data_IF_988378967712
#
_entry.id   IF_988378967712
#
_cell.length_a   1.000
_cell.length_b   1.000
_cell.length_c   1.000
_cell.angle_alpha   90.00
_cell.angle_beta   90.00
_cell.angle_gamma   90.00
#
_symmetry.space_group_name_H-M   'P 1'
#
loop_
_entity.id
_entity.type
_entity.pdbx_description
1 polymer ?
#
# COMPACT_ATOMS: atom_id res chain seq x y z
N UNK A 1 -15.93 13.83 -9.10
CA UNK A 1 -14.58 13.29 -8.17
C UNK A 1 -14.61 11.27 -8.51
N UNK A 2 -15.39 11.00 -9.28
CA UNK A 2 -15.03 9.75 -9.68
C UNK A 2 -14.15 9.04 -10.27
N UNK A 3 -13.28 10.41 -11.39
CA UNK A 3 -12.50 9.93 -12.93
C UNK A 3 -11.15 9.92 -12.04
N UNK A 4 -10.91 10.26 -10.82
CA UNK A 4 -9.51 10.05 -10.36
C UNK A 4 -8.78 8.61 -9.93
N UNK A 5 -9.94 7.88 -9.72
CA UNK A 5 -9.74 6.66 -8.76
C UNK A 5 -9.56 5.78 -10.09
N UNK A 6 -9.69 5.50 -11.20
CA UNK A 6 -10.43 4.91 -12.57
C UNK A 6 -8.56 4.88 -12.90
N UNK A 7 -8.32 5.87 -13.19
CA UNK A 7 -6.89 6.39 -13.71
C UNK A 7 -5.26 4.86 -12.87
N UNK A 8 -5.70 5.18 -11.46
CA UNK A 8 -4.90 4.31 -10.85
C UNK A 8 -4.69 3.06 -11.00
N UNK A 9 -5.83 2.01 -10.81
CA UNK A 9 -5.55 0.90 -11.40
C UNK A 9 -5.47 0.95 -12.70
N UNK A 10 -5.22 1.50 -13.57
CA UNK A 10 -4.58 0.86 -14.75
C UNK A 10 -2.71 1.09 -15.10
N UNK A 11 -1.99 2.26 -14.56
CA UNK A 11 -0.96 2.82 -14.76
C UNK A 11 -0.11 1.82 -13.80
N UNK A 12 -0.13 1.24 -12.13
CA UNK A 12 0.68 0.71 -11.60
C UNK A 12 0.71 -0.85 -12.09
N UNK A 13 -0.15 -0.92 -12.71
CA UNK A 13 -0.10 -2.18 -13.54
C UNK A 13 1.26 -2.53 -15.07
N UNK A 14 1.26 -1.29 -15.35
CA UNK A 14 1.98 -1.11 -16.70
C UNK A 14 3.27 -0.89 -16.58
N UNK A 15 4.02 -0.78 -15.42
CA UNK A 15 5.73 -0.31 -14.73
C UNK A 15 6.21 -1.38 -14.45
N UNK A 16 6.22 -2.65 -14.22
CA UNK A 16 6.83 -3.64 -13.60
C UNK A 16 7.27 -4.83 -14.54
N UNK A 17 7.33 -4.71 -16.47
CA UNK A 17 7.37 -5.88 -16.91
C UNK A 17 8.31 -5.35 -17.41
N UNK A 18 9.69 -5.79 -17.37
CA UNK A 18 10.79 -5.48 -18.31
C UNK A 18 12.47 -5.06 -17.52
N UNK A 19 12.85 -6.60 -17.17
CA UNK A 19 14.08 -6.55 -17.55
C UNK A 19 14.44 -7.80 -17.56
N UNK A 20 14.88 -8.97 -18.19
CA UNK A 20 15.91 -10.31 -17.81
C UNK A 20 16.84 -10.78 -18.91
N UNK A 21 17.61 -11.34 -19.21
CA UNK A 21 18.46 -11.48 -20.05
C UNK A 21 19.62 -10.92 -20.13
N UNK A 22 21.01 -11.08 -19.71
CA UNK A 22 22.32 -11.17 -20.16
C UNK A 22 23.31 -12.47 -19.56
N UNK A 23 23.36 -13.44 -19.54
CA UNK A 23 23.86 -14.64 -19.45
C UNK A 23 25.20 -14.54 -19.70
N UNK A 24 26.27 -14.37 -18.70
CA UNK A 24 27.83 -15.15 -19.30
C UNK A 24 28.40 -15.63 -18.25
N UNK A 25 29.12 -16.74 -18.78
CA UNK A 25 29.45 -17.62 -18.80
C UNK A 25 30.81 -17.85 -17.97
N UNK A 26 31.59 -18.39 -17.00
CA UNK A 26 32.68 -18.92 -16.69
C UNK A 26 32.94 -19.79 -16.00
N UNK A 27 34.37 -20.43 -16.52
CA UNK A 27 34.76 -21.84 -16.89
C UNK A 27 35.40 -21.83 -14.88
N UNK A 28 35.93 -23.40 -14.78
CA UNK A 28 35.82 -22.81 -13.22
C UNK A 28 37.68 -23.70 -13.28
N UNK A 29 37.82 -23.12 -12.00
CA UNK A 29 39.22 -23.82 -11.20
C UNK A 29 39.64 -23.95 -9.66
N UNK A 30 40.03 -25.68 -9.28
CA UNK A 30 40.20 -25.79 -8.79
C UNK A 30 40.64 -25.56 -6.82
N UNK A 31 39.92 -26.72 -6.79
CA UNK A 31 39.89 -26.77 -5.25
C UNK A 31 41.60 -26.81 -4.30
N UNK A 32 41.62 -26.33 -2.75
CA UNK A 32 42.27 -27.04 -1.90
C UNK A 32 41.88 -26.10 -0.70
N UNK A 33 42.05 -27.04 0.39
CA UNK A 33 41.20 -27.29 1.63
C UNK A 33 41.33 -26.44 3.35
N UNK A 34 40.21 -26.07 3.53
CA UNK A 34 39.72 -25.74 4.79
C UNK A 34 41.17 -25.52 6.11
N UNK A 35 40.01 -24.31 6.92
CA UNK A 35 40.41 -24.79 8.53
C UNK A 35 39.04 -24.36 8.48
N UNK A 36 38.40 -25.47 9.92
CA UNK A 36 37.52 -25.32 10.66
C UNK A 36 36.19 -24.29 10.89
N UNK A 37 35.13 -24.72 11.49
CA UNK A 37 33.78 -23.93 11.13
C UNK A 37 33.81 -22.63 12.20
N UNK A 38 34.20 -21.35 11.25
CA UNK A 38 33.57 -19.65 12.07
C UNK A 38 31.97 -20.11 11.96
N UNK A 39 31.53 -20.23 13.62
CA UNK A 39 30.46 -20.09 14.30
C UNK A 39 29.60 -19.02 13.09
N UNK A 40 28.20 -19.92 12.21
CA UNK A 40 27.40 -19.00 11.41
C UNK A 40 26.97 -17.45 12.68
N UNK A 41 26.64 -16.46 12.11
CA UNK A 41 25.91 -15.65 13.03
C UNK A 41 24.50 -16.28 12.70
N UNK A 42 23.96 -16.13 14.07
CA UNK A 42 22.72 -16.68 14.12
C UNK A 42 21.82 -15.88 13.08
N UNK A 43 20.88 -16.34 12.28
CA UNK A 43 20.07 -15.72 11.00
C UNK A 43 19.52 -14.49 12.11
N UNK A 44 20.27 -13.13 11.79
CA UNK A 44 19.55 -11.84 12.28
C UNK A 44 18.41 -11.90 11.52
N UNK A 45 17.24 -10.85 12.41
CA UNK A 45 15.84 -11.13 12.52
C UNK A 45 15.44 -10.13 11.27
N UNK A 46 16.46 -9.90 10.40
CA UNK A 46 16.05 -9.00 9.00
C UNK A 46 15.05 -10.30 7.91
N UNK A 47 15.08 -11.24 8.20
CA UNK A 47 14.60 -11.70 6.99
C UNK A 47 13.07 -12.65 7.40
N UNK A 48 12.47 -11.80 8.24
CA UNK A 48 10.84 -11.91 9.01
C UNK A 48 10.04 -11.50 7.52
N UNK A 49 8.77 -12.27 7.36
CA UNK A 49 7.41 -11.73 6.41
C UNK A 49 6.75 -10.07 7.09
N UNK A 50 7.31 -9.25 5.97
CA UNK A 50 6.47 -8.26 6.38
C UNK A 50 4.52 -8.30 6.71
N UNK A 51 4.55 -8.28 7.80
CA UNK A 51 3.31 -8.57 8.54
C UNK A 51 2.56 -7.42 7.73
N UNK A 52 0.34 -7.25 7.53
CA UNK A 52 -0.33 -6.06 7.42
C UNK A 52 -0.28 -5.75 8.58
N UNK A 53 -0.64 -4.64 8.99
CA UNK A 53 -1.28 -3.47 9.88
C UNK A 53 -2.15 -3.96 10.46
N UNK A 54 -2.53 -3.37 11.83
CA UNK A 54 -3.47 -3.49 12.96
C UNK A 54 -3.58 -4.77 13.14
N UNK A 55 -2.57 -5.90 13.02
CA UNK A 55 -2.40 -7.28 13.60
C UNK A 55 -3.10 -8.16 13.10
N UNK A 56 -3.17 -7.61 11.64
CA UNK A 56 -4.05 -8.67 10.44
C UNK A 56 -3.21 -9.71 10.23
N UNK A 57 -3.61 -10.71 9.52
CA UNK A 57 -2.92 -11.78 9.22
C UNK A 57 -2.89 -11.96 7.37
N UNK A 58 -2.46 -12.29 6.89
CA UNK A 58 -2.19 -12.77 5.24
C UNK A 58 -3.37 -13.67 5.38
N UNK A 59 -3.85 -14.07 4.47
CA UNK A 59 -5.47 -14.88 4.24
C UNK A 59 -6.32 -15.32 5.06
N UNK A 60 -6.10 -13.69 6.09
CA UNK A 60 -7.54 -13.51 6.69
C UNK A 60 -8.58 -14.30 5.78
N UNK A 61 -9.90 -14.53 6.10
CA UNK A 61 -11.24 -14.21 5.75
C UNK A 61 -11.80 -13.10 5.68
N UNK A 62 -12.16 -12.80 4.61
CA UNK A 62 -12.74 -11.52 4.68
C UNK A 62 -14.20 -11.30 5.17
N UNK A 63 -14.65 -12.18 5.77
CA UNK A 63 -16.05 -12.39 7.03
C UNK A 63 -15.08 -12.32 8.58
N UNK A 64 -13.87 -12.76 8.79
CA UNK A 64 -13.46 -12.26 10.04
C UNK A 64 -13.28 -10.85 9.57
N UNK A 65 -12.42 -10.64 8.95
CA UNK A 65 -12.17 -9.16 8.66
C UNK A 65 -12.86 -7.76 8.64
N UNK A 66 -14.09 -8.24 8.16
CA UNK A 66 -15.52 -7.38 8.11
C UNK A 66 -16.00 -6.80 9.61
N UNK A 67 -15.72 -8.25 10.37
CA UNK A 67 -16.51 -7.83 11.80
C UNK A 67 -15.18 -7.32 12.62
N UNK A 68 -14.03 -7.34 12.28
CA UNK A 68 -13.04 -6.81 12.94
C UNK A 68 -12.88 -5.35 12.39
N UNK A 69 -13.85 -4.69 11.51
CA UNK A 69 -14.00 -3.53 10.60
C UNK A 69 -15.20 -3.20 11.51
N UNK A 70 -16.20 -3.80 11.76
CA UNK A 70 -17.24 -3.55 12.65
C UNK A 70 -16.96 -3.43 14.26
N UNK A 71 -16.10 -3.61 14.66
CA UNK A 71 -15.83 -3.60 15.96
C UNK A 71 -14.35 -2.89 16.16
N UNK A 72 -14.12 -2.79 14.83
CA UNK A 72 -13.03 -0.83 14.90
C UNK A 72 -14.15 0.25 15.16
N UNK A 73 -15.73 -0.24 15.01
CA UNK A 73 -16.57 0.84 14.25
C UNK A 73 -15.88 2.11 13.23
N UNK A 74 -15.16 1.08 12.26
CA UNK A 74 -15.01 1.47 11.25
C UNK A 74 -16.46 1.31 10.01
N UNK A 75 -16.41 1.81 8.68
CA UNK A 75 -17.99 1.68 8.19
C UNK A 75 -17.11 1.44 6.99
N UNK A 76 -17.74 0.07 6.00
CA UNK A 76 -17.70 -0.22 4.76
C UNK A 76 -18.19 0.49 3.54
N UNK A 77 -17.38 1.45 3.00
CA UNK A 77 -18.09 2.22 1.93
C UNK A 77 -18.00 1.74 0.52
N UNK A 78 -17.34 0.94 0.47
CA UNK A 78 -17.12 0.50 -1.25
C UNK A 78 -16.98 -0.64 -1.23
N UNK A 79 -17.43 -1.79 -2.14
CA UNK A 79 -17.40 -2.83 -2.59
C UNK A 79 -17.29 -3.17 -3.84
N UNK A 80 -16.03 -3.89 -4.23
CA UNK A 80 -15.76 -3.32 -5.64
C UNK A 80 -15.15 -4.93 -6.04
N UNK A 81 -15.68 -5.61 -7.18
CA UNK A 81 -14.70 -6.65 -7.74
C UNK A 81 -13.82 -5.62 -9.16
N UNK A 82 -12.30 -5.86 -8.68
CA UNK A 82 -11.35 -5.55 -10.05
C UNK A 82 -10.57 -6.77 -10.36
N UNK A 83 -10.99 -7.05 -11.55
CA UNK A 83 -10.47 -8.72 -12.25
C UNK A 83 -11.55 -9.88 -11.53
N UNK A 84 -9.48 -10.50 -10.80
CA UNK A 84 -9.47 -11.77 -9.96
C UNK A 84 -9.49 -11.32 -8.38
N UNK A 85 -9.55 -9.98 -7.86
CA UNK A 85 -9.78 -9.69 -6.97
C UNK A 85 -10.73 -9.01 -6.27
N UNK A 86 -11.15 -8.73 -4.92
CA UNK A 86 -11.95 -7.94 -4.66
C UNK A 86 -11.43 -6.98 -3.86
N UNK A 87 -11.97 -5.90 -3.28
CA UNK A 87 -11.58 -4.75 -2.88
C UNK A 87 -12.46 -4.17 -1.55
N UNK A 88 -12.48 -4.20 -0.47
CA UNK A 88 -13.20 -3.66 0.41
C UNK A 88 -12.78 -2.59 0.92
N UNK A 89 -13.24 -1.13 0.99
CA UNK A 89 -12.87 0.24 1.45
C UNK A 89 -13.80 0.20 2.93
N UNK A 90 -12.80 0.46 3.60
CA UNK A 90 -13.36 1.31 5.02
C UNK A 90 -12.61 3.00 5.38
N UNK A 91 -13.51 3.40 5.63
CA UNK A 91 -13.62 4.41 5.60
C UNK A 91 -14.08 4.98 7.76
N UNK A 92 -14.21 6.22 8.30
CA UNK A 92 -14.83 6.53 9.42
C UNK A 92 -13.68 6.54 10.42
N UNK A 93 -12.37 6.22 10.03
CA UNK A 93 -11.24 6.74 11.43
C UNK A 93 -11.25 7.92 11.61
N UNK A 94 -11.64 8.03 13.56
CA UNK A 94 -11.66 9.24 14.16
C UNK A 94 -10.37 9.74 14.15
N UNK A 95 -10.39 11.44 14.26
CA UNK A 95 -9.44 11.95 14.06
C UNK A 95 -9.09 12.15 15.27
N UNK A 96 -7.56 11.52 15.85
CA UNK A 96 -6.82 12.26 17.32
C UNK A 96 -7.19 13.69 17.80
N UNK A 97 -7.58 13.93 18.73
CA UNK A 97 -8.39 15.43 19.15
C UNK A 97 -7.09 16.17 18.76
N UNK A 98 -7.49 17.63 18.28
CA UNK A 98 -6.18 18.09 17.60
C UNK A 98 -6.23 19.57 18.08
N UNK A 99 -5.51 19.56 19.36
CA UNK A 99 -5.65 20.58 20.30
C UNK A 99 -4.40 20.91 20.06
N UNK A 100 -3.01 21.10 19.13
CA UNK A 100 -2.19 21.61 18.50
C UNK A 100 -2.42 22.33 17.26
N UNK A 101 -2.76 23.37 16.82
CA UNK A 101 -3.14 24.29 15.82
C UNK A 101 -2.18 24.53 14.73
N UNK A 102 -0.80 24.23 15.29
CA UNK A 102 0.35 24.84 14.47
C UNK A 102 1.47 23.79 14.08
N UNK A 103 1.29 22.77 14.74
CA UNK A 103 1.81 21.94 13.97
C UNK A 103 1.39 21.08 13.06
N UNK A 104 2.18 20.69 11.84
CA UNK A 104 1.82 20.03 10.58
C UNK A 104 1.60 18.57 10.63
N UNK A 105 0.25 18.11 11.27
CA UNK A 105 -0.01 16.38 11.54
C UNK A 105 -0.13 15.75 10.72
N UNK A 106 0.62 14.73 10.57
CA UNK A 106 1.04 13.74 9.46
C UNK A 106 -0.86 13.53 9.01
N UNK A 107 -0.91 13.76 7.35
CA UNK A 107 -1.93 13.36 6.82
C UNK A 107 -2.93 12.23 7.30
N UNK A 108 -3.91 13.06 7.37
CA UNK A 108 -4.99 11.77 8.45
C UNK A 108 -5.21 10.52 7.52
N UNK A 109 -5.21 9.31 8.06
CA UNK A 109 -5.91 8.07 7.23
C UNK A 109 -7.21 7.89 6.86
N UNK A 110 -7.47 8.24 5.59
CA UNK A 110 -8.91 8.86 5.33
C UNK A 110 -9.52 7.09 4.57
N UNK A 111 -8.74 6.66 4.18
CA UNK A 111 -9.48 4.95 3.55
C UNK A 111 -8.25 4.17 4.15
N UNK A 112 -9.00 2.66 4.40
CA UNK A 112 -8.25 1.53 4.15
C UNK A 112 -9.00 0.92 3.01
N UNK A 113 -7.65 0.29 1.88
CA UNK A 113 -8.44 -0.76 1.34
C UNK A 113 -7.88 -2.40 1.65
N UNK A 114 -8.72 -2.96 1.44
CA UNK A 114 -8.63 -4.49 2.15
C UNK A 114 -8.80 -5.15 0.64
N UNK A 115 -7.41 -5.77 -0.06
CA UNK A 115 -7.91 -6.39 -1.37
C UNK A 115 -7.24 -8.14 -0.78
N UNK A 116 -8.66 -8.77 -1.73
CA UNK A 116 -8.88 -10.28 -1.46
C UNK A 116 -8.38 -10.91 -2.33
N UNK A 117 -7.75 -12.15 -2.46
CA UNK A 117 -7.61 -13.08 -3.61
C UNK A 117 -9.34 -14.10 -3.26
N UNK A 118 -9.60 -14.51 -4.55
CA UNK A 118 -10.96 -15.24 -4.49
C UNK A 118 -12.23 -14.65 -3.73
N UNK A 119 -13.56 -15.58 -3.36
CA UNK A 119 -14.89 -15.03 -2.54
C UNK A 119 -15.50 -14.66 -3.27
N UNK A 120 -16.67 -14.59 -3.17
CA UNK A 120 -17.74 -13.51 -3.61
C UNK A 120 -18.82 -13.00 -2.66
N UNK A 121 -19.80 -12.10 -3.01
CA UNK A 121 -20.56 -11.42 -2.26
C UNK A 121 -21.98 -12.10 -1.85
N UNK A 122 -22.20 -12.37 -0.77
CA UNK A 122 -23.31 -12.84 -0.29
C UNK A 122 -24.23 -12.21 0.56
N UNK A 123 -25.54 -11.81 0.58
CA UNK A 123 -26.39 -10.95 0.79
C UNK A 123 -26.79 -12.01 2.44
N UNK A 124 -26.62 -11.53 3.44
CA UNK A 124 -26.60 -12.04 5.02
C UNK A 124 -27.61 -11.26 5.69
N UNK A 125 -28.64 -11.91 6.68
CA UNK A 125 -29.88 -11.30 7.45
C UNK A 125 -28.87 -10.95 8.87
N UNK A 126 -28.68 -9.26 9.21
CA UNK A 126 -27.90 -9.07 10.59
C UNK A 126 -29.00 -9.46 11.63
N UNK A 127 -28.43 -8.63 12.27
CA UNK A 127 -29.29 -9.10 14.13
C UNK A 127 -30.35 -8.06 14.08
N UNK A 128 -30.35 -6.55 13.20
CA UNK A 128 -31.59 -5.96 13.23
C UNK A 128 -32.20 -6.67 12.20
N UNK A 129 -32.36 -7.54 11.66
CA UNK A 129 -33.04 -8.00 10.99
C UNK A 129 -32.88 -7.54 9.16
N UNK A 130 -31.60 -6.52 9.28
CA UNK A 130 -31.99 -5.76 7.72
C UNK A 130 -30.89 -6.44 6.73
N UNK A 131 -30.65 -7.07 4.91
CA UNK A 131 -30.28 -7.76 5.07
C UNK A 131 -28.98 -6.96 4.23
N UNK A 132 -27.71 -7.55 4.66
CA UNK A 132 -26.43 -6.72 4.35
C UNK A 132 -25.92 -7.72 2.85
N UNK A 133 -24.60 -6.99 2.04
CA UNK A 133 -23.93 -7.36 1.67
C UNK A 133 -22.66 -7.55 2.35
N UNK A 134 -21.95 -8.99 2.15
CA UNK A 134 -20.70 -9.44 3.14
C UNK A 134 -19.74 -10.33 1.80
N UNK A 135 -18.95 -9.94 2.37
CA UNK A 135 -17.50 -10.47 0.96
C UNK A 135 -17.45 -12.09 1.50
N UNK A 136 -17.71 -13.57 1.29
CA UNK A 136 -17.09 -14.42 1.92
C UNK A 136 -16.70 -15.11 0.99
N UNK A 137 -15.75 -15.94 1.35
CA UNK A 137 -14.25 -16.94 0.90
C UNK A 137 -12.96 -16.26 0.49
N UNK A 138 -13.12 -14.95 0.71
CA UNK A 138 -12.60 -13.95 -0.08
C UNK A 138 -10.74 -14.11 0.87
N UNK A 139 -9.22 -14.08 0.51
CA UNK A 139 -8.18 -14.32 1.40
C UNK A 139 -7.44 -13.25 1.03
N UNK A 140 -7.15 -12.27 2.71
CA UNK A 140 -6.52 -11.31 2.03
C UNK A 140 -5.38 -11.27 1.43
N UNK A 141 -4.51 -10.46 0.92
CA UNK A 141 -3.32 -10.40 0.14
C UNK A 141 -2.79 -8.62 -0.19
N UNK A 142 -3.22 -7.89 0.25
CA UNK A 142 -3.35 -6.73 0.04
C UNK A 142 -3.78 -5.57 1.40
N UNK A 143 -3.17 -4.54 1.82
CA UNK A 143 -4.20 -4.18 2.54
C UNK A 143 -3.09 -2.35 2.20
N UNK A 144 -4.02 -1.32 1.60
CA UNK A 144 -3.78 -0.53 1.32
C UNK A 144 -4.38 0.92 2.49
N UNK A 145 -3.52 1.51 2.91
CA UNK A 145 -3.49 3.05 3.59
C UNK A 145 -3.27 4.10 2.85
N UNK A 146 -4.20 5.11 2.33
CA UNK A 146 -4.35 6.38 2.00
C UNK A 146 -4.68 7.34 3.08
N UNK A 147 -3.23 8.29 2.85
CA UNK A 147 -3.62 9.27 3.78
C UNK A 147 -4.01 10.47 2.55
N UNK A 148 -4.27 11.42 3.18
CA UNK A 148 -4.91 12.72 2.80
C UNK A 148 -5.56 13.62 3.60
N UNK A 149 -4.71 14.90 3.10
CA UNK A 149 -4.89 16.27 4.10
C UNK A 149 -5.31 17.59 3.47
N UNK A 150 -6.60 17.89 3.88
CA UNK A 150 -7.19 18.92 2.96
C UNK A 150 -6.70 20.32 3.35
N UNK A 151 -5.90 21.30 2.61
CA UNK A 151 -5.01 22.20 2.18
C UNK A 151 -3.86 22.01 2.70
N UNK A 152 -3.03 20.69 2.57
CA UNK A 152 -1.64 20.46 2.22
C UNK A 152 -0.76 21.08 0.99
N UNK A 153 0.12 21.06 0.92
CA UNK A 153 1.14 21.51 -0.72
C UNK A 153 2.03 20.38 -0.36
N UNK A 154 2.16 19.90 -1.75
CA UNK A 154 3.35 19.35 -2.28
C UNK A 154 4.44 18.86 -0.80
N UNK A 155 4.90 20.27 -0.37
CA UNK A 155 5.96 20.24 0.67
C UNK A 155 5.85 19.16 1.93
N UNK A 156 4.50 19.85 2.27
CA UNK A 156 4.27 19.17 3.47
C UNK A 156 3.88 17.81 3.21
N UNK A 157 3.61 17.42 2.36
CA UNK A 157 3.28 15.85 1.81
C UNK A 157 4.97 14.96 1.41
N UNK A 158 5.55 15.99 1.06
CA UNK A 158 7.54 15.27 0.70
C UNK A 158 7.62 15.65 2.42
N UNK A 159 7.81 16.41 2.93
CA UNK A 159 8.45 15.68 4.43
C UNK A 159 7.63 14.74 4.87
N UNK A 160 6.15 14.47 4.49
CA UNK A 160 5.43 13.13 5.03
C UNK A 160 6.25 11.52 4.83
N UNK A 161 6.26 11.33 3.17
CA UNK A 161 6.43 10.91 2.57
C UNK A 161 7.93 10.61 3.24
N UNK A 162 9.35 11.29 2.96
CA UNK A 162 10.33 11.19 3.64
C UNK A 162 10.21 10.44 5.20
N UNK A 163 9.64 11.14 6.15
CA UNK A 163 9.12 10.14 7.48
C UNK A 163 9.17 8.97 7.29
N UNK A 164 7.78 8.33 6.54
CA UNK A 164 7.57 7.12 6.51
C UNK A 164 8.49 6.41 5.58
N UNK A 165 9.23 7.17 4.31
CA UNK A 165 10.19 6.06 3.93
C UNK A 165 11.21 6.01 5.27
N UNK A 166 11.42 6.78 6.05
CA UNK A 166 12.76 6.48 6.58
C UNK A 166 12.06 5.64 7.78
N UNK A 167 11.07 6.10 8.23
CA UNK A 167 10.16 4.73 9.48
C UNK A 167 10.43 3.45 8.48
N UNK A 168 9.75 3.06 7.21
CA UNK A 168 10.09 1.60 6.70
C UNK A 168 11.65 1.21 6.42
N UNK A 169 12.92 2.56 6.70
CA UNK A 169 14.00 2.02 6.23
C UNK A 169 13.85 1.02 7.70
N UNK A 170 13.45 2.27 8.59
CA UNK A 170 14.41 0.99 10.13
C UNK A 170 13.83 0.33 10.03
N UNK A 171 12.37 -0.27 10.03
CA UNK A 171 11.63 -1.65 10.00
C UNK A 171 12.49 -2.51 9.42
N UNK A 172 12.78 -2.43 8.01
CA UNK A 172 12.96 -3.47 6.78
C UNK A 172 13.91 -3.17 6.38
N UNK A 173 14.98 -2.39 6.66
CA UNK A 173 16.39 -1.98 5.92
C UNK A 173 15.83 -0.91 4.85
N UNK A 174 17.07 -0.49 3.75
CA UNK A 174 16.75 0.30 3.00
C UNK A 174 16.11 0.12 1.80
N UNK A 175 15.14 0.80 1.61
CA UNK A 175 14.13 0.81 0.56
C UNK A 175 14.69 0.64 -1.17
N UNK A 176 14.09 0.59 -1.95
CA UNK A 176 14.28 0.64 -3.78
C UNK A 176 13.58 1.71 -3.80
N UNK A 177 13.81 2.57 -4.85
CA UNK A 177 13.21 3.88 -5.75
C UNK A 177 12.60 2.95 -6.44
N UNK A 178 11.15 2.70 -6.76
CA UNK A 178 10.69 2.06 -8.04
C UNK A 178 10.59 3.06 -9.11
N UNK A 179 10.24 4.53 -8.49
CA UNK A 179 10.11 5.65 -9.59
C UNK A 179 9.86 7.07 -8.81
N UNK A 180 10.22 7.68 -10.11
CA UNK A 180 9.84 9.14 -9.94
C UNK A 180 9.98 9.70 -11.53
N UNK A 181 8.52 9.82 -11.37
CA UNK A 181 8.30 10.69 -13.01
C UNK A 181 7.15 12.12 -12.41
N UNK A 182 7.17 13.25 -13.65
CA UNK A 182 6.20 13.92 -13.32
C UNK A 182 6.69 14.03 -14.99
N UNK A 183 4.85 14.00 -15.57
CA UNK A 183 4.52 14.16 -16.97
C UNK A 183 2.90 14.88 -16.80
N UNK A 184 3.02 15.18 -18.29
CA UNK A 184 1.81 16.14 -18.20
C UNK A 184 0.68 14.83 -18.46
N UNK A 185 -0.22 15.56 -18.58
CA UNK A 185 -1.80 14.89 -18.29
C UNK A 185 -2.20 14.68 -19.77
N UNK A 186 -2.78 13.29 -20.29
CA UNK A 186 -3.65 13.19 -21.76
C UNK A 186 -3.84 14.71 -21.99
N UNK A 187 -4.74 15.29 -21.56
CA UNK A 187 -5.02 16.30 -22.22
C UNK A 187 -4.28 17.62 -22.33
N UNK A 188 -3.00 17.78 -21.60
CA UNK A 188 -1.86 18.96 -21.52
C UNK A 188 -2.62 19.68 -20.08
N UNK A 189 -3.37 19.32 -19.16
CA UNK A 189 -4.02 20.88 -18.68
C UNK A 189 -3.56 20.78 -17.02
N UNK A 190 -2.93 19.50 -16.60
CA UNK A 190 -2.17 19.22 -15.11
C UNK A 190 -0.71 18.53 -15.48
N UNK A 191 -0.26 18.35 -14.96
CA UNK A 191 0.97 17.88 -14.38
C UNK A 191 0.91 16.54 -13.32
N UNK A 192 1.23 15.24 -13.68
CA UNK A 192 0.80 14.07 -12.88
C UNK A 192 2.46 13.65 -12.41
N UNK A 193 2.61 13.47 -10.80
CA UNK A 193 3.88 12.94 -10.71
C UNK A 193 3.56 11.83 -9.64
N UNK A 194 4.23 11.05 -10.13
CA UNK A 194 4.43 9.75 -9.05
C UNK A 194 5.81 9.59 -8.47
N UNK A 195 5.93 9.64 -7.05
CA UNK A 195 7.31 8.82 -6.30
C UNK A 195 6.62 7.62 -5.33
N UNK A 196 7.70 6.55 -5.89
CA UNK A 196 7.06 5.05 -5.51
C UNK A 196 8.68 4.56 -4.81
N UNK A 197 8.59 4.04 -3.43
CA UNK A 197 9.20 3.33 -3.02
C UNK A 197 9.20 1.70 -2.23
N UNK A 198 10.10 0.55 -2.14
CA UNK A 198 9.51 -0.48 -2.32
C UNK A 198 10.38 -1.35 -1.36
N UNK A 199 10.62 -2.08 -0.04
CA UNK A 199 10.93 -2.88 0.66
C UNK A 199 10.03 -4.21 0.50
N UNK A 200 11.12 -5.13 0.35
CA UNK A 200 10.57 -6.82 0.09
C UNK A 200 11.34 -7.99 1.14
N UNK A 201 10.41 -8.46 1.95
CA UNK A 201 11.08 -9.60 2.46
C UNK A 201 10.36 -10.86 2.35
N UNK A 202 10.95 -11.86 1.95
CA UNK A 202 10.40 -13.00 1.32
C UNK A 202 9.14 -12.69 0.05
N UNK A 203 8.36 -13.57 0.63
CA UNK A 203 6.89 -13.20 -0.73
C UNK A 203 5.94 -11.84 0.10
N UNK A 204 6.43 -11.12 0.61
CA UNK A 204 5.63 -9.96 1.22
C UNK A 204 6.55 -8.53 0.75
N UNK A 205 5.82 -7.58 0.18
CA UNK A 205 6.24 -6.54 0.12
C UNK A 205 5.71 -5.09 0.80
N UNK A 206 6.27 -3.90 0.91
CA UNK A 206 5.34 -2.88 1.50
C UNK A 206 6.24 -2.26 0.40
N UNK A 207 4.85 -0.83 -0.70
CA UNK A 207 5.31 0.29 -1.24
C UNK A 207 4.55 1.02 -0.63
N UNK A 208 5.20 2.17 -0.60
CA UNK A 208 5.18 3.52 -0.55
C UNK A 208 4.67 4.54 -1.55
N UNK A 209 3.94 4.69 -1.76
CA UNK A 209 3.35 5.50 -2.96
C UNK A 209 2.94 7.00 -2.69
N UNK A 210 3.79 8.28 -3.68
CA UNK A 210 2.97 9.28 -3.51
C UNK A 210 2.59 9.77 -5.01
N UNK A 211 1.67 10.23 -5.23
CA UNK A 211 0.72 10.66 -5.88
C UNK A 211 0.21 12.21 -6.21
N UNK A 212 0.55 12.65 -6.94
CA UNK A 212 -0.12 14.21 -6.81
C UNK A 212 -0.08 14.87 -8.45
N UNK A 213 -1.38 15.12 -8.44
CA UNK A 213 -2.01 16.15 -9.89
C UNK A 213 -1.94 17.83 -9.40
N UNK A 214 -1.21 18.35 -10.08
CA UNK A 214 -1.34 19.84 -10.23
C UNK A 214 -1.50 20.46 -11.79
N UNK A 215 -3.03 21.02 -11.54
CA UNK A 215 -3.19 21.89 -12.16
C UNK A 215 -3.03 22.77 -13.00
N UNK A 216 -2.27 23.07 -14.22
CA UNK A 216 -1.53 24.55 -14.49
C UNK A 216 -2.43 26.38 -13.98
N UNK A 217 -3.94 26.04 -14.06
CA UNK A 217 -4.21 27.33 -13.84
C UNK A 217 -4.75 27.60 -11.93
N UNK A 218 -3.93 26.80 -11.37
CA UNK A 218 -4.03 27.14 -9.76
C UNK A 218 -5.31 26.69 -9.27
N UNK A 219 -6.04 26.25 -10.06
CA UNK A 219 -7.17 24.45 -9.81
C UNK A 219 -6.42 23.82 -8.39
N UNK A 220 -7.32 23.53 -7.77
CA UNK A 220 -7.09 22.37 -6.71
C UNK A 220 -6.13 21.17 -7.06
N UNK A 221 -4.73 21.41 -6.76
CA UNK A 221 -3.90 19.90 -6.22
C UNK A 221 -4.82 18.95 -5.56
N UNK A 222 -4.10 17.58 -6.15
CA UNK A 222 -4.85 16.40 -5.68
C UNK A 222 -3.87 15.86 -5.04
N UNK A 223 -3.78 15.58 -3.88
CA UNK A 223 -2.22 14.73 -3.53
C UNK A 223 -3.12 13.25 -2.77
N UNK A 224 -1.95 12.09 -2.29
CA UNK A 224 -2.07 10.98 -1.76
C UNK A 224 -1.00 10.37 -1.42
N UNK A 225 -0.83 10.37 -0.34
CA UNK A 225 0.62 9.20 0.23
C UNK A 225 -0.35 7.65 0.30
N UNK A 226 0.32 6.69 -0.35
CA UNK A 226 -0.55 5.43 0.44
C UNK A 226 0.68 4.27 0.53
N UNK A 227 0.45 3.55 1.58
CA UNK A 227 1.10 2.45 1.78
C UNK A 227 0.69 1.13 1.46
N UNK A 228 0.63 0.30 0.46
CA UNK A 228 0.72 -1.04 0.19
C UNK A 228 1.35 -1.80 0.86
N UNK A 229 0.66 -2.80 1.74
CA UNK A 229 1.51 -3.96 2.26
C UNK A 229 0.67 -5.37 1.65
N UNK A 230 1.77 -5.93 0.83
CA UNK A 230 1.41 -6.91 -0.71
C UNK A 230 2.04 -8.60 -0.29
N UNK A 231 1.11 -9.10 0.16
CA UNK A 231 1.51 -10.73 -0.41
C UNK A 231 1.90 -11.52 -1.54
N UNK A 232 2.82 -11.80 -2.40
CA UNK A 232 2.69 -12.60 -3.64
C UNK A 232 3.01 -13.91 -3.56
#
# INVERSE_FOLDING_TARGET
MRFASDIRCRILAGLLAGAAMHASAEKPAKTTPVPAPASAPAPTSQEREIQPPFSLMWHEPSERLELKIEAAKLSITDRRKLERQWIVTAGGFKKPNSTDASAPKPPELRRVLFHFDGGAVSKEKGANGKVREVLAGGQLVEVELQYQQDGWDEERYGTCLSEKRQMLDRLYGPGQQLVRSSTPTPDGKATQTIVGYKWNRNNTAVELIYFHVGVNDGEQAFHTLSLHYKRS
#
